data_IF_654277451491
#
_entry.id   IF_654277451491
#
_cell.length_a   1.000
_cell.length_b   1.000
_cell.length_c   1.000
_cell.angle_alpha   90.00
_cell.angle_beta   90.00
_cell.angle_gamma   90.00
#
_symmetry.space_group_name_H-M   'P 1'
#
loop_
_entity.id
_entity.type
_entity.pdbx_description
1 polymer ?
#
# COMPACT_ATOMS: atom_id res chain seq x y z
N UNK A 1 -13.14 -8.17 5.47
CA UNK A 1 -12.64 -6.37 5.59
C UNK A 1 -12.07 -6.47 4.06
N UNK A 2 -12.10 -5.00 3.93
CA UNK A 2 -11.53 -4.86 2.53
C UNK A 2 -10.18 -5.02 2.34
N UNK A 3 -9.65 -5.76 1.37
CA UNK A 3 -8.35 -5.49 0.66
C UNK A 3 -7.76 -4.17 0.65
N UNK A 4 -6.68 -3.67 1.28
CA UNK A 4 -5.84 -2.45 0.97
C UNK A 4 -4.37 -2.91 0.88
N UNK A 5 -4.16 -2.71 -0.89
CA UNK A 5 -2.88 -2.78 -1.56
C UNK A 5 -2.10 -1.11 -1.09
N UNK A 6 -0.97 -1.31 -0.54
CA UNK A 6 -0.11 0.20 -0.41
C UNK A 6 0.81 0.13 -1.39
N UNK A 7 0.77 0.67 -2.19
CA UNK A 7 2.02 1.01 -3.01
C UNK A 7 2.97 1.99 -3.07
N UNK A 8 3.99 1.49 -2.23
CA UNK A 8 5.61 2.54 -2.17
C UNK A 8 6.47 2.55 -3.08
N UNK A 9 6.36 3.62 -3.57
CA UNK A 9 7.27 3.64 -5.02
C UNK A 9 8.43 4.74 -4.61
N UNK A 10 9.30 4.40 -5.01
CA UNK A 10 10.84 5.61 -4.80
C UNK A 10 10.74 6.50 -5.85
N UNK A 11 10.03 6.29 -6.63
CA UNK A 11 9.66 7.54 -8.02
C UNK A 11 8.60 8.44 -7.47
N UNK A 12 9.26 9.77 -7.77
CA UNK A 12 7.83 11.05 -7.34
C UNK A 12 6.46 10.44 -7.80
N UNK A 13 6.25 9.86 -8.73
CA UNK A 13 5.12 9.51 -9.43
C UNK A 13 4.74 7.92 -9.18
N UNK A 14 3.86 7.40 -8.60
CA UNK A 14 3.73 6.23 -8.58
C UNK A 14 3.48 5.91 -9.77
N UNK A 15 3.66 4.42 -10.26
CA UNK A 15 4.00 4.09 -11.43
C UNK A 15 2.15 3.16 -12.08
N UNK A 16 1.42 4.42 -13.43
CA UNK A 16 -0.05 3.43 -13.30
C UNK A 16 0.43 2.43 -13.63
N UNK A 17 1.53 1.51 -13.88
CA UNK A 17 1.07 0.42 -14.72
C UNK A 17 0.90 -0.44 -13.23
N UNK A 18 1.77 -0.41 -12.23
CA UNK A 18 1.29 -0.84 -11.14
C UNK A 18 -0.05 -1.23 -10.22
N UNK A 19 -0.86 0.13 -10.65
CA UNK A 19 -1.92 0.42 -10.34
C UNK A 19 -3.13 -0.10 -11.24
N UNK A 20 -2.59 -0.23 -12.33
CA UNK A 20 -3.47 -1.12 -13.28
C UNK A 20 -3.86 -2.16 -12.92
N UNK A 21 -2.14 -3.03 -12.93
CA UNK A 21 -2.35 -4.31 -12.19
C UNK A 21 -2.98 -4.67 -10.81
N UNK A 22 -3.08 -4.10 -10.24
CA UNK A 22 -3.23 -4.18 -8.14
C UNK A 22 -5.37 -3.79 -8.68
N UNK A 23 -5.76 -3.12 -9.56
CA UNK A 23 -7.00 -2.84 -9.78
C UNK A 23 -7.25 -4.13 -10.43
N UNK A 24 -6.33 -4.75 -11.93
CA UNK A 24 -7.48 -5.97 -11.96
C UNK A 24 -6.94 -7.35 -11.55
N UNK A 25 -6.17 -7.13 -10.44
CA UNK A 25 -5.82 -8.11 -9.45
C UNK A 25 -7.16 -8.04 -8.70
N UNK A 26 -8.55 -6.88 -8.40
CA UNK A 26 -9.21 -7.31 -7.50
C UNK A 26 -8.87 -6.65 -6.26
N UNK A 27 -8.10 -5.30 -5.59
CA UNK A 27 -7.89 -5.24 -4.91
C UNK A 27 -9.02 -4.17 -4.84
N UNK A 28 -9.75 -4.28 -2.99
CA UNK A 28 -10.76 -3.29 -3.03
C UNK A 28 -10.62 -1.59 -2.87
N UNK A 29 -9.24 -1.41 -2.50
CA UNK A 29 -8.43 -0.12 -2.39
C UNK A 29 -6.91 -0.05 -2.48
N UNK A 30 -6.74 0.79 -3.07
CA UNK A 30 -4.87 1.14 -3.49
C UNK A 30 -4.73 2.35 -2.95
N UNK A 31 -3.68 2.34 -1.88
CA UNK A 31 -3.39 3.90 -1.61
C UNK A 31 -2.03 4.01 -2.24
N UNK A 32 -1.47 4.72 -3.01
CA UNK A 32 0.05 4.77 -3.38
C UNK A 32 0.28 6.15 -2.65
N UNK A 33 1.87 6.26 -2.60
CA UNK A 33 2.84 6.83 -2.15
C UNK A 33 4.32 6.84 -2.88
N UNK A 34 4.37 8.26 -3.62
CA UNK A 34 5.66 8.43 -4.41
C UNK A 34 6.56 9.00 -3.86
N UNK A 35 7.93 8.66 -4.10
CA UNK A 35 9.08 9.63 -3.16
C UNK A 35 9.42 8.51 -1.93
N UNK A 36 9.18 7.80 -1.85
CA UNK A 36 9.07 6.73 -0.47
C UNK A 36 10.99 6.48 -0.46
N UNK A 37 11.29 7.13 0.63
CA UNK A 37 12.15 7.09 1.38
C UNK A 37 12.73 5.78 2.66
N UNK A 38 13.82 5.53 3.19
CA UNK A 38 13.96 5.04 4.02
C UNK A 38 13.72 5.57 5.22
N UNK A 39 13.72 6.88 5.31
CA UNK A 39 13.32 7.64 6.75
C UNK A 39 11.89 7.91 6.73
N UNK A 40 11.13 7.73 5.60
CA UNK A 40 9.65 8.22 5.33
C UNK A 40 8.91 6.87 5.31
N UNK A 41 9.44 5.83 5.13
CA UNK A 41 8.49 4.27 4.71
C UNK A 41 8.31 3.97 6.18
N UNK A 42 9.08 3.57 7.15
CA UNK A 42 8.19 3.33 8.29
C UNK A 42 6.99 3.74 9.04
N UNK A 43 6.94 4.76 8.69
CA UNK A 43 5.82 5.77 9.25
C UNK A 43 4.37 5.17 8.31
N UNK A 44 4.96 4.79 7.08
CA UNK A 44 3.51 4.67 6.62
C UNK A 44 3.16 3.03 6.74
N UNK A 45 4.36 2.36 6.62
CA UNK A 45 4.37 0.94 7.38
C UNK A 45 3.45 0.70 8.32
N UNK A 46 3.97 1.33 9.29
CA UNK A 46 3.26 1.75 10.71
C UNK A 46 1.50 1.97 10.78
N UNK A 47 1.30 2.47 9.52
CA UNK A 47 -0.43 2.67 9.51
C UNK A 47 -0.61 1.72 9.31
N UNK A 48 -0.08 0.71 7.91
CA UNK A 48 -0.59 -0.58 7.56
C UNK A 48 -0.99 -1.83 8.59
N UNK A 49 0.23 -2.06 9.40
CA UNK A 49 -0.05 -3.04 10.53
C UNK A 49 -0.89 -2.52 11.62
N UNK A 50 -0.80 -1.27 12.02
CA UNK A 50 -1.19 -0.72 13.17
C UNK A 50 -2.31 -0.48 13.50
N UNK A 51 -3.49 -0.83 12.17
CA UNK A 51 -4.37 -0.31 12.08
C UNK A 51 -5.55 -1.54 12.15
N UNK A 52 -5.06 -2.69 11.80
CA UNK A 52 -5.80 -3.95 12.12
C UNK A 52 -5.67 -4.67 12.95
N UNK A 53 -6.35 -5.68 13.76
CA UNK A 53 -5.53 -6.50 14.27
C UNK A 53 -5.39 -7.53 13.20
N UNK A 54 -4.89 -8.88 14.14
CA UNK A 54 -3.97 -10.00 13.61
C UNK A 54 -4.81 -10.96 12.61
N UNK A 55 -5.87 -10.65 12.61
CA UNK A 55 -6.43 -11.77 12.05
C UNK A 55 -6.89 -11.37 10.39
N UNK A 56 -7.12 -9.74 10.65
CA UNK A 56 -6.69 -9.07 9.38
C UNK A 56 -5.72 -8.24 8.78
N UNK A 57 -4.40 -8.61 9.81
CA UNK A 57 -3.19 -7.99 9.03
C UNK A 57 -2.91 -8.51 7.96
N UNK A 58 -3.20 -9.38 7.15
CA UNK A 58 -3.18 -10.47 5.86
C UNK A 58 -3.89 -9.55 4.46
N UNK A 59 -5.06 -8.45 5.35
CA UNK A 59 -5.44 -8.07 4.63
C UNK A 59 -5.47 -6.51 4.10
N UNK A 60 -4.25 -5.65 4.72
CA UNK A 60 -3.43 -5.22 4.36
C UNK A 60 -2.09 -5.26 3.74
N UNK A 61 -1.20 -4.95 2.87
CA UNK A 61 -0.06 -5.28 2.33
C UNK A 61 -0.37 -6.66 1.59
#
# INVERSE_FOLDING_TARGET
>A
MKSILVQLDTDPQPSVFDRVVAVDAGVDQLFSHGGATPETVESLVHGAIFTRGIPDLSRTA
#
